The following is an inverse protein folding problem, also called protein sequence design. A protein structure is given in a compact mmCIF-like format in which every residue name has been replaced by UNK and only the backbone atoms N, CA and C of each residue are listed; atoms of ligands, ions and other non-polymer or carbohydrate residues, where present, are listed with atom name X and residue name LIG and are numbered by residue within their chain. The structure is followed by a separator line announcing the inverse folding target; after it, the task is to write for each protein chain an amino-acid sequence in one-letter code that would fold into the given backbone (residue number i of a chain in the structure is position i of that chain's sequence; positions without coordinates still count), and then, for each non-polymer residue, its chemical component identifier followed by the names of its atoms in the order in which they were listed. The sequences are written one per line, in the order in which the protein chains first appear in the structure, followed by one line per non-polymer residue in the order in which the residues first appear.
data_IF_603187105152
#
_entry.id   IF_603187105152
#
_cell.length_a   1.000
_cell.length_b   1.000
_cell.length_c   1.000
_cell.angle_alpha   90.00
_cell.angle_beta   90.00
_cell.angle_gamma   90.00
#
_symmetry.space_group_name_H-M   'P 1'
#
loop_
_entity.id
_entity.type
_entity.pdbx_description
1 polymer ?
#
# COMPACT_ATOMS: atom_id res chain seq x y z
N UNK A 1 18.15 5.17 -24.48
CA UNK A 1 18.74 6.61 -24.68
C UNK A 1 19.42 6.88 -23.38
N UNK A 2 20.72 8.30 -23.68
CA UNK A 2 21.15 8.45 -22.82
C UNK A 2 20.62 9.77 -21.89
N UNK A 3 20.21 9.14 -20.71
CA UNK A 3 19.87 9.95 -19.32
C UNK A 3 21.08 11.03 -18.90
N UNK A 4 20.82 12.38 -18.60
CA UNK A 4 21.67 13.39 -18.40
C UNK A 4 22.48 13.49 -16.94
N UNK A 5 23.76 13.79 -16.59
CA UNK A 5 24.60 13.40 -15.48
C UNK A 5 24.63 13.78 -14.49
N UNK A 6 23.13 14.74 -13.85
CA UNK A 6 22.52 15.27 -12.60
C UNK A 6 21.16 14.97 -12.26
N UNK A 7 20.80 13.51 -12.96
CA UNK A 7 19.55 13.20 -12.38
C UNK A 7 19.71 12.05 -11.57
N UNK A 8 19.07 12.78 -10.25
CA UNK A 8 19.64 11.71 -8.95
C UNK A 8 18.72 10.44 -9.02
N UNK A 9 19.17 8.98 -9.59
CA UNK A 9 18.41 7.73 -9.49
C UNK A 9 17.84 7.88 -8.45
N UNK A 10 16.58 7.67 -7.96
CA UNK A 10 15.99 7.69 -6.78
C UNK A 10 14.99 6.36 -6.94
N UNK A 11 14.45 5.93 -5.89
CA UNK A 11 13.70 4.86 -5.58
C UNK A 11 12.15 5.87 -5.90
N UNK A 12 11.37 5.39 -6.41
CA UNK A 12 10.06 5.85 -6.15
C UNK A 12 8.63 4.57 -5.45
N UNK A 13 9.04 4.26 -4.74
CA UNK A 13 8.08 3.70 -4.10
C UNK A 13 6.10 4.35 -4.80
N UNK A 14 5.70 3.26 -4.81
CA UNK A 14 4.19 3.53 -5.23
C UNK A 14 3.23 2.35 -4.84
N UNK A 15 2.03 2.96 -4.75
CA UNK A 15 0.47 1.69 -4.71
C UNK A 15 -0.16 1.65 -5.71
N UNK A 16 -0.52 0.65 -6.47
CA UNK A 16 -1.37 0.40 -7.16
C UNK A 16 -2.81 -0.39 -6.83
N UNK A 17 -3.45 -0.48 -7.78
CA UNK A 17 -4.85 -1.23 -8.05
C UNK A 17 -5.12 -2.18 -6.83
N UNK A 18 -6.18 -2.00 -5.61
CA UNK A 18 -5.99 -2.70 -4.26
C UNK A 18 -7.18 -3.57 -3.91
N UNK A 19 -7.38 -4.61 -3.93
CA UNK A 19 -8.48 -5.52 -3.91
C UNK A 19 -8.52 -6.03 -2.31
N UNK A 20 -10.05 -6.40 -1.47
CA UNK A 20 -10.39 -7.20 -0.73
C UNK A 20 -10.87 -8.40 -0.73
N UNK A 21 -10.41 -9.13 -0.28
CA UNK A 21 -10.64 -10.68 -0.11
C UNK A 21 -12.08 -11.03 0.22
N UNK A 22 -12.65 -11.96 0.24
CA UNK A 22 -14.16 -12.62 1.45
C UNK A 22 -13.50 -12.08 2.76
N UNK A 23 -14.24 -12.19 3.63
CA UNK A 23 -13.81 -11.48 5.13
C UNK A 23 -13.99 -13.79 5.92
N UNK A 24 -12.90 -13.47 6.45
CA UNK A 24 -12.82 -14.99 6.91
C UNK A 24 -13.10 -14.28 9.02
N UNK A 25 -13.73 -15.12 9.05
CA UNK A 25 -14.61 -14.95 10.50
C UNK A 25 -14.68 -13.54 10.83
N UNK A 26 -15.14 -12.52 10.28
CA UNK A 26 -15.02 -11.03 10.49
C UNK A 26 -14.08 -10.36 10.13
N UNK A 27 -13.20 -10.75 9.44
CA UNK A 27 -11.61 -10.08 9.25
C UNK A 27 -11.23 -9.48 7.91
N UNK A 28 -11.17 -8.50 7.47
CA UNK A 28 -10.54 -8.00 5.99
C UNK A 28 -8.95 -8.28 5.68
N UNK A 29 -8.54 -8.87 4.79
CA UNK A 29 -7.54 -8.96 4.65
C UNK A 29 -7.28 -8.31 3.46
N UNK A 30 -6.62 -7.29 3.54
CA UNK A 30 -6.34 -5.73 2.77
C UNK A 30 -5.34 -6.19 1.43
N UNK A 31 -5.47 -6.22 0.70
CA UNK A 31 -3.74 -6.24 -0.29
C UNK A 31 -3.30 -5.32 -1.12
N UNK A 32 -2.47 -4.99 -1.74
CA UNK A 32 -1.91 -4.00 -2.38
C UNK A 32 -0.78 -4.32 -2.90
N UNK A 33 0.05 -3.85 -4.53
CA UNK A 33 0.42 -4.00 -4.79
C UNK A 33 2.06 -2.74 -4.66
N UNK A 34 2.69 -2.89 -4.05
CA UNK A 34 3.85 -1.95 -3.80
C UNK A 34 4.81 -2.19 -4.89
N UNK A 35 5.24 -1.42 -5.57
CA UNK A 35 6.05 -1.31 -6.96
C UNK A 35 7.16 -0.15 -6.57
N UNK A 36 8.14 -0.58 -7.08
CA UNK A 36 9.25 0.89 -7.52
C UNK A 36 9.70 1.31 -8.85
N UNK A 37 8.76 2.74 -9.17
CA UNK A 37 8.91 3.16 -10.44
C UNK A 37 10.19 3.88 -10.51
N UNK A 38 10.78 4.07 -9.55
CA UNK A 38 11.86 4.80 -9.76
C UNK A 38 12.90 4.21 -10.64
N UNK A 39 14.33 4.95 -10.86
CA UNK A 39 15.15 4.55 -11.32
C UNK A 39 16.26 3.93 -10.37
N UNK A 40 16.33 4.13 -9.17
CA UNK A 40 17.14 3.13 -8.36
C UNK A 40 16.41 2.06 -7.39
N UNK A 41 17.52 1.22 -6.63
CA UNK A 41 16.35 0.17 -6.10
C UNK A 41 16.16 0.40 -4.78
N UNK A 42 15.63 0.08 -4.38
CA UNK A 42 14.78 0.18 -2.96
C UNK A 42 14.96 -1.13 -1.98
N UNK A 43 15.24 -0.87 -1.08
CA UNK A 43 15.68 -1.51 0.04
C UNK A 43 14.00 -2.36 0.70
N UNK A 44 14.25 -3.84 1.31
CA UNK A 44 13.14 -4.39 2.30
C UNK A 44 12.72 -3.46 3.12
N UNK A 45 11.64 -3.97 3.46
CA UNK A 45 10.82 -3.31 4.58
C UNK A 45 10.84 -1.79 4.80
N UNK A 46 9.99 -1.24 3.03
CA UNK A 46 9.44 -0.39 3.16
C UNK A 46 7.53 -0.50 4.01
N UNK A 47 7.86 0.74 5.07
CA UNK A 47 6.65 0.62 5.99
C UNK A 47 5.41 1.01 4.92
N UNK A 48 4.30 0.19 5.41
CA UNK A 48 2.85 0.57 4.70
C UNK A 48 1.85 0.44 5.77
N UNK A 49 1.16 1.83 5.27
CA UNK A 49 0.14 1.69 6.55
C UNK A 49 -1.19 2.47 6.10
N UNK A 50 -2.23 1.20 6.49
CA UNK A 50 -3.89 1.38 6.21
C UNK A 50 -4.35 2.17 6.78
N UNK A 51 -5.44 2.93 6.32
CA UNK A 51 -6.17 4.26 7.77
C UNK A 51 -7.63 4.50 7.16
N UNK A 52 -8.62 4.36 8.44
CA UNK A 52 -9.99 4.90 7.52
C UNK A 52 -10.21 5.99 8.35
N UNK A 53 -10.00 6.57 7.18
CA UNK A 53 -9.97 8.59 7.88
C UNK A 53 -8.77 8.89 8.37
N UNK A 54 -8.39 9.04 9.48
CA UNK A 54 -7.00 9.22 9.64
C UNK A 54 -6.61 8.35 10.99
N UNK A 55 -7.46 7.14 11.64
CA UNK A 55 -7.45 6.11 12.47
C UNK A 55 -6.67 4.73 11.39
N UNK A 56 -5.40 4.65 12.30
CA UNK A 56 -4.32 3.41 11.97
C UNK A 56 -5.25 2.49 11.58
N UNK A 57 -5.64 1.45 10.75
CA UNK A 57 -5.87 0.13 10.32
C UNK A 57 -5.04 -0.86 11.19
N UNK A 58 -3.90 -0.77 10.23
CA UNK A 58 -2.59 -1.76 10.65
C UNK A 58 -1.97 -1.04 9.61
N UNK A 59 -0.82 -2.46 10.08
CA UNK A 59 0.59 -1.79 9.37
C UNK A 59 1.30 -2.78 8.78
N UNK A 60 2.18 -3.08 7.47
CA UNK A 60 2.65 -4.22 6.85
C UNK A 60 4.00 -3.55 6.55
N UNK A 61 4.85 -4.78 5.78
CA UNK A 61 6.64 -4.06 4.95
C UNK A 61 6.61 -4.83 3.94
N UNK A 62 7.59 -4.11 3.22
CA UNK A 62 7.58 -5.13 1.67
C UNK A 62 8.55 -6.23 2.49
N UNK A 63 8.97 -7.06 2.28
CA UNK A 63 9.78 -8.38 2.53
C UNK A 63 10.54 -8.52 2.15
N UNK A 64 10.72 -7.93 0.33
CA UNK A 64 12.52 -8.18 -0.44
C UNK A 64 12.52 -6.86 -1.23
N UNK A 65 13.59 -6.62 -1.43
CA UNK A 65 14.23 -5.15 -2.00
C UNK A 65 13.29 -5.56 -3.05
N UNK A 66 13.22 -4.03 -3.67
CA UNK A 66 12.62 -3.78 -5.09
C UNK A 66 13.17 -3.17 -5.90
N UNK A 67 13.72 -3.70 -7.41
CA UNK A 67 14.33 -3.37 -8.29
C UNK A 67 13.31 -2.06 -9.16
N UNK A 68 13.93 -1.23 -9.84
CA UNK A 68 13.26 -0.57 -11.15
C UNK A 68 12.16 -1.13 -11.86
N UNK A 69 10.52 -1.30 -11.40
CA UNK A 69 9.57 -2.03 -12.26
C UNK A 69 9.31 -3.06 -11.52
N UNK A 70 10.14 -3.36 -10.18
CA UNK A 70 9.51 -4.21 -10.02
C UNK A 70 8.27 -3.96 -8.40
N UNK A 71 7.45 -5.08 -8.48
CA UNK A 71 6.62 -5.21 -7.01
C UNK A 71 6.37 -6.18 -6.38
N UNK A 72 5.82 -6.17 -4.91
CA UNK A 72 5.48 -6.64 -4.20
C UNK A 72 4.48 -6.93 -3.72
N UNK A 73 3.33 -7.93 -3.71
CA UNK A 73 1.97 -7.50 -2.96
C UNK A 73 2.53 -8.19 -1.37
N UNK A 74 1.66 -6.99 -1.21
CA UNK A 74 1.90 -6.94 0.59
C UNK A 74 0.31 -6.87 1.29
N UNK A 75 0.31 -7.26 2.24
CA UNK A 75 -0.98 -7.41 2.69
C UNK A 75 -0.88 -7.15 4.20
N UNK A 76 -2.83 -6.87 4.65
CA UNK A 76 -2.92 -6.41 6.42
C UNK A 76 -3.99 -7.08 6.57
N UNK A 77 -4.18 -7.51 7.75
CA UNK A 77 -5.43 -7.58 8.25
C UNK A 77 -6.52 -6.60 9.14
N UNK A 78 -7.55 -5.97 9.05
CA UNK A 78 -8.35 -5.13 9.57
C UNK A 78 -8.99 -6.22 9.96
N UNK A 79 -9.15 -6.10 11.02
CA UNK A 79 -10.05 -7.07 12.56
C UNK A 79 -11.18 -6.65 12.53
N UNK A 80 -11.72 -5.41 12.50
CA UNK A 80 -13.27 -4.71 12.75
C UNK A 80 -13.77 -3.83 11.90
N UNK A 81 -13.77 -4.43 10.59
CA UNK A 81 -14.13 -3.77 8.84
C UNK A 81 -15.84 -3.85 9.28
N UNK A 82 -15.94 -2.71 8.71
CA UNK A 82 -17.74 -2.76 8.50
C UNK A 82 -18.31 -3.96 8.23
N UNK A 83 -19.60 -4.40 8.70
CA UNK A 83 -20.02 -5.40 8.58
C UNK A 83 -21.30 -5.45 7.44
N UNK A 84 -21.51 -4.27 6.66
CA UNK A 84 -22.61 -3.99 5.81
C UNK A 84 -22.06 -3.22 4.30
N UNK A 85 -22.64 -3.20 3.73
CA UNK A 85 -22.12 -2.45 2.50
C UNK A 85 -22.79 -1.02 2.55
N UNK A 86 -23.78 -0.92 3.55
CA UNK A 86 -24.38 0.28 3.87
C UNK A 86 -23.52 1.38 4.94
N UNK A 87 -22.45 0.51 5.87
CA UNK A 87 -21.27 0.67 6.50
C UNK A 87 -20.12 0.74 5.76
N UNK A 88 -19.99 0.61 4.16
CA UNK A 88 -18.64 0.24 3.65
C UNK A 88 -17.66 1.49 3.81
N UNK A 89 -16.26 1.93 3.79
CA UNK A 89 -15.11 2.36 3.94
C UNK A 89 -14.80 2.40 3.07
N UNK A 90 -14.08 3.68 2.52
CA UNK A 90 -12.60 3.90 2.19
C UNK A 90 -11.41 3.64 2.90
N UNK A 91 -10.76 2.48 2.39
CA UNK A 91 -9.19 2.90 3.30
C UNK A 91 -8.22 3.71 2.92
N UNK A 92 -7.44 4.47 3.00
CA UNK A 92 -6.28 4.97 2.48
C UNK A 92 -5.19 4.29 2.74
N UNK A 93 -4.06 4.35 2.04
CA UNK A 93 -2.71 3.32 1.77
C UNK A 93 -1.46 4.19 1.69
N UNK A 94 -0.74 4.04 2.40
CA UNK A 94 0.37 4.97 2.24
C UNK A 94 1.68 4.18 2.52
N UNK A 95 2.56 4.01 1.42
CA UNK A 95 3.94 3.14 1.60
C UNK A 95 5.13 4.36 1.73
N UNK A 96 5.95 4.01 2.79
CA UNK A 96 6.72 4.52 3.05
C UNK A 96 6.37 5.68 3.71
N UNK A 97 5.45 5.30 4.67
CA UNK A 97 4.42 6.71 5.76
C UNK A 97 5.42 7.22 6.64
N UNK A 98 6.64 6.37 6.65
CA UNK A 98 7.90 6.92 8.09
C UNK A 98 8.74 7.88 7.39
N UNK A 99 8.47 8.21 5.69
CA UNK A 99 9.09 9.45 5.02
C UNK A 99 10.37 8.61 5.30
N UNK A 100 11.24 7.79 5.39
CA UNK A 100 12.72 7.05 5.35
C UNK A 100 13.34 7.16 4.11
N UNK A 101 12.55 6.76 2.57
CA UNK A 101 12.97 6.92 1.95
C UNK A 101 12.23 8.21 1.53
N UNK A 102 13.95 8.92 0.35
CA UNK A 102 13.50 9.93 -0.68
C UNK A 102 13.12 9.67 -2.19
N UNK A 103 11.21 10.18 -1.70
CA UNK A 103 10.55 10.05 -3.40
C UNK A 103 11.01 10.83 -4.40
N UNK A 104 10.58 10.77 -5.74
CA UNK A 104 11.11 11.48 -6.32
C UNK A 104 9.39 12.22 -6.91
N UNK A 105 8.51 11.36 -6.75
CA UNK A 105 7.42 11.91 -7.34
C UNK A 105 6.38 12.25 -5.66
N UNK A 106 6.00 13.24 -5.24
CA UNK A 106 4.95 13.10 -4.31
C UNK A 106 3.65 12.53 -4.42
N UNK A 107 2.86 11.99 -4.04
CA UNK A 107 1.53 11.02 -3.73
C UNK A 107 1.83 10.35 -4.55
N UNK A 108 2.48 9.79 -5.15
CA UNK A 108 2.18 8.72 -5.95
C UNK A 108 2.58 7.29 -4.79
N UNK A 109 3.14 7.56 -3.67
CA UNK A 109 3.14 6.17 -2.50
C UNK A 109 1.65 6.34 -2.06
N UNK A 110 0.72 7.13 -2.22
CA UNK A 110 -0.84 6.78 -1.77
C UNK A 110 -1.57 5.80 -2.51
N UNK A 111 -2.55 5.46 -2.00
CA UNK A 111 -3.99 4.90 -2.72
C UNK A 111 -4.96 4.30 -1.78
N UNK A 112 -6.15 4.18 -2.28
CA UNK A 112 -7.61 4.18 -1.67
C UNK A 112 -8.16 2.90 -2.32
N UNK A 113 -8.37 1.42 -1.30
CA UNK A 113 -9.18 0.67 -1.29
C UNK A 113 -10.69 1.40 -1.21
N UNK A 114 -11.79 1.16 -1.95
CA UNK A 114 -12.65 1.77 -2.45
C UNK A 114 -14.11 0.52 -1.43
N UNK A 115 -14.44 1.19 -0.48
CA UNK A 115 -15.79 0.26 -0.43
C UNK A 115 -15.75 -1.11 0.63
N UNK A 116 -14.86 -0.56 1.36
CA UNK A 116 -14.27 -1.70 1.98
C UNK A 116 -15.29 -2.17 3.17
N UNK A 117 -15.84 -3.60 3.03
CA UNK A 117 -16.96 -4.20 4.08
C UNK A 117 -16.38 -5.64 4.12
N UNK A 118 -16.75 -6.56 5.31
CA UNK A 118 -17.26 -8.02 5.47
C UNK A 118 -18.69 -8.17 5.68
N UNK A 119 -19.27 -8.63 4.53
CA UNK A 119 -20.39 -9.32 5.19
C UNK A 119 -19.90 -10.94 5.70
N UNK A 120 -21.20 -10.89 6.79
CA UNK A 120 -20.33 -12.27 7.83
C UNK A 120 -20.83 -13.47 6.68
N UNK A 121 -20.13 -14.07 6.59
CA UNK A 121 -20.45 -15.32 6.06
C UNK A 121 -21.84 -16.17 6.72
N UNK A 122 -23.28 -16.59 6.48
CA UNK A 122 -24.46 -16.70 7.06
C UNK A 122 -24.10 -18.36 7.08
#
# INVERSE_FOLDING_TARGET
MPGTPNGQLTSDPTVGASDFGPCSSGIATLKVPVCNRGADAVGAGLLVSFYDGTTLICETKTTKPLQPGECEEVSCNWDNPPKSQAGAKDVTVEVNADHKVTECKDGNDKAVLKGVFCKPVS
#
